data_IF_598835821716
#
_entry.id   IF_598835821716
#
_cell.length_a   1.000
_cell.length_b   1.000
_cell.length_c   1.000
_cell.angle_alpha   90.00
_cell.angle_beta   90.00
_cell.angle_gamma   90.00
#
_symmetry.space_group_name_H-M   'P 1'
#
loop_
_entity.id
_entity.type
_entity.pdbx_description
1 polymer ?
#
# COMPACT_ATOMS: atom_id res chain seq x y z
N UNK A 1 -12.93 27.38 1.04
CA UNK A 1 -12.15 27.07 -0.28
C UNK A 1 -10.48 26.98 -0.26
N UNK A 2 -9.89 26.04 0.98
CA UNK A 2 -8.90 26.52 0.78
C UNK A 2 -7.86 25.76 -0.18
N UNK A 3 -6.58 26.55 -0.51
CA UNK A 3 -5.74 26.19 -1.77
C UNK A 3 -4.40 25.98 -1.15
N UNK A 4 -3.87 24.36 -0.89
CA UNK A 4 -2.64 24.14 -0.91
C UNK A 4 -1.55 25.12 -1.42
N UNK A 5 -0.79 25.44 -0.96
CA UNK A 5 0.50 26.12 -2.22
C UNK A 5 1.60 25.69 -1.61
N UNK A 6 1.90 24.50 -0.99
CA UNK A 6 2.84 23.88 -0.65
C UNK A 6 2.25 22.18 -0.15
N UNK A 7 1.88 21.41 -0.79
CA UNK A 7 1.73 20.22 -0.39
C UNK A 7 3.20 19.90 -0.64
N UNK A 8 3.21 18.94 0.47
CA UNK A 8 4.28 18.27 0.75
C UNK A 8 4.22 16.11 1.20
N UNK A 9 4.92 15.36 0.46
CA UNK A 9 5.15 14.02 0.74
C UNK A 9 6.09 13.83 1.93
N UNK A 10 5.37 13.51 3.02
CA UNK A 10 6.11 13.35 4.29
C UNK A 10 6.68 11.56 4.10
N UNK A 11 5.73 10.57 3.82
CA UNK A 11 6.42 9.44 4.31
C UNK A 11 5.56 8.87 2.77
N UNK A 12 6.25 7.34 1.90
CA UNK A 12 5.40 6.44 1.57
C UNK A 12 6.04 5.39 1.56
N UNK A 13 5.29 4.61 2.00
CA UNK A 13 5.64 2.85 2.18
C UNK A 13 4.90 1.94 1.11
N UNK A 14 6.23 1.27 0.66
CA UNK A 14 5.95 0.43 -0.72
C UNK A 14 6.11 -1.00 -0.91
N UNK A 15 5.42 -1.77 -0.79
CA UNK A 15 6.29 -3.30 -0.34
C UNK A 15 5.86 -3.63 -2.11
N UNK A 16 6.25 -3.11 -3.29
CA UNK A 16 6.16 -3.35 -4.48
C UNK A 16 7.84 -3.40 -5.12
N UNK A 17 7.89 -4.51 -5.74
CA UNK A 17 8.65 -5.13 -6.05
C UNK A 17 8.74 -4.24 -7.81
N UNK A 18 9.41 -2.93 -8.25
CA UNK A 18 9.84 -1.98 -9.53
C UNK A 18 10.83 -2.47 -10.45
N UNK A 19 11.25 -4.06 -10.34
CA UNK A 19 12.39 -4.57 -11.67
C UNK A 19 11.26 -5.18 -12.22
N UNK A 20 9.63 -5.65 -11.61
CA UNK A 20 8.56 -5.91 -12.53
C UNK A 20 8.14 -5.22 -13.55
N UNK A 21 8.17 -4.78 -15.06
CA UNK A 21 7.61 -4.41 -15.37
C UNK A 21 6.38 -4.23 -15.76
N UNK A 22 4.83 -3.48 -15.88
CA UNK A 22 3.47 -3.79 -16.37
C UNK A 22 3.76 -4.46 -17.40
N UNK A 23 4.93 -4.17 -18.71
CA UNK A 23 4.61 -5.29 -19.33
C UNK A 23 5.28 -6.62 -19.64
N UNK A 24 5.63 -7.17 -18.61
CA UNK A 24 5.98 -8.44 -17.90
C UNK A 24 4.80 -9.11 -17.64
N UNK A 25 4.19 -8.41 -16.47
CA UNK A 25 2.86 -8.87 -16.22
C UNK A 25 2.29 -9.37 -16.98
N UNK A 26 1.90 -8.23 -18.06
CA UNK A 26 0.58 -8.50 -19.14
C UNK A 26 1.29 -9.39 -20.39
N UNK A 27 2.83 -9.88 -20.90
CA UNK A 27 3.20 -10.77 -21.64
C UNK A 27 3.32 -12.17 -21.07
N UNK A 28 3.03 -12.35 -19.38
CA UNK A 28 2.83 -13.55 -18.42
C UNK A 28 1.07 -14.12 -18.54
N UNK A 29 0.38 -12.86 -18.41
CA UNK A 29 -1.09 -13.27 -18.46
C UNK A 29 -1.72 -13.52 -20.20
N UNK A 30 -0.73 -13.07 -20.67
CA UNK A 30 -1.42 -13.47 -22.24
C UNK A 30 -0.44 -14.49 -22.84
N UNK A 31 0.37 -15.23 -22.17
CA UNK A 31 1.17 -16.58 -22.63
C UNK A 31 0.63 -17.44 -21.90
N UNK A 32 0.62 -17.21 -20.32
CA UNK A 32 -0.18 -18.41 -19.33
C UNK A 32 -1.46 -17.83 -18.37
N UNK A 33 -2.38 -17.82 -18.99
CA UNK A 33 -3.91 -16.99 -17.85
C UNK A 33 -4.21 -17.68 -17.04
N UNK A 34 -3.52 -18.77 -17.16
CA UNK A 34 -4.02 -20.05 -15.45
C UNK A 34 -3.19 -19.59 -14.31
N UNK A 35 -1.71 -19.26 -14.94
CA UNK A 35 -0.47 -18.61 -13.99
C UNK A 35 -0.41 -16.77 -13.66
N UNK A 36 -1.28 -16.53 -14.03
CA UNK A 36 -1.39 -14.72 -13.93
C UNK A 36 -1.50 -14.59 -12.73
N UNK A 37 -0.49 -14.02 -11.46
CA UNK A 37 -0.48 -13.63 -10.64
C UNK A 37 -0.57 -12.30 -10.59
N UNK A 38 -1.17 -11.29 -10.88
CA UNK A 38 -1.35 -9.73 -10.54
C UNK A 38 -0.69 -9.09 -8.79
N UNK A 39 -0.26 -9.93 -7.98
CA UNK A 39 0.29 -10.35 -6.79
C UNK A 39 1.98 -9.94 -7.20
N UNK A 40 2.76 -10.45 -8.28
CA UNK A 40 4.16 -11.30 -8.27
C UNK A 40 5.33 -10.15 -7.83
N UNK A 41 4.56 -8.43 -8.32
CA UNK A 41 5.27 -7.81 -7.33
C UNK A 41 5.20 -6.76 -6.40
N UNK A 42 4.66 -7.89 -5.68
CA UNK A 42 3.70 -6.98 -4.70
C UNK A 42 2.78 -5.99 -4.48
N UNK A 43 2.08 -5.53 -3.58
CA UNK A 43 0.59 -5.08 -2.98
C UNK A 43 0.30 -4.13 -4.31
N UNK A 44 -0.87 -4.05 -5.04
CA UNK A 44 -1.60 -3.05 -6.13
C UNK A 44 -2.46 -2.76 -6.02
N UNK A 45 -2.96 -1.40 -6.36
CA UNK A 45 -3.98 -0.83 -6.36
C UNK A 45 -4.79 -0.79 -5.10
N UNK A 46 -4.30 -0.31 -4.19
CA UNK A 46 -4.96 0.31 -2.90
C UNK A 46 -6.39 0.88 -2.86
N UNK A 47 -7.60 0.15 -2.45
CA UNK A 47 -8.97 0.91 -2.35
C UNK A 47 -9.45 0.99 -1.03
N UNK A 48 -9.26 0.03 -0.54
CA UNK A 48 -10.12 -0.16 1.10
C UNK A 48 -8.83 0.60 2.12
N UNK A 49 -8.93 1.44 2.75
CA UNK A 49 -8.26 1.63 3.81
C UNK A 49 -9.24 1.51 5.27
N UNK A 50 -8.63 0.84 6.34
CA UNK A 50 -9.02 0.65 7.85
C UNK A 50 -8.42 1.17 8.61
N UNK A 51 -8.59 2.59 9.87
CA UNK A 51 -7.73 2.52 10.88
C UNK A 51 -8.46 1.33 11.98
N UNK A 52 -7.70 0.72 12.83
CA UNK A 52 -7.72 0.39 13.64
C UNK A 52 -6.81 0.94 15.24
N UNK A 53 -8.02 1.50 15.91
CA UNK A 53 -7.35 2.33 16.87
C UNK A 53 -6.04 1.32 17.91
N UNK A 54 -5.20 1.73 18.64
CA UNK A 54 -4.61 0.92 19.78
C UNK A 54 -5.38 0.34 20.65
N UNK A 55 -6.47 0.27 20.96
CA UNK A 55 -7.48 -0.23 22.12
C UNK A 55 -8.47 -1.39 21.61
N UNK A 56 -8.52 -1.06 20.23
CA UNK A 56 -8.78 -2.55 19.57
C UNK A 56 -7.95 -3.09 18.88
N UNK A 57 -6.57 -3.36 18.72
CA UNK A 57 -5.77 -3.72 18.77
C UNK A 57 -5.03 -4.69 19.27
N UNK A 58 -4.82 -6.51 18.24
CA UNK A 58 -4.03 -7.18 19.20
C UNK A 58 -2.79 -6.99 19.37
N UNK A 59 -2.14 -6.27 19.48
CA UNK A 59 -0.84 -5.48 19.39
C UNK A 59 -0.43 -4.28 20.24
N UNK A 60 -1.82 -3.73 20.61
CA UNK A 60 -1.91 -2.74 21.76
C UNK A 60 -1.15 -1.40 20.89
N UNK A 61 -0.81 -1.40 19.41
CA UNK A 61 -0.21 -0.43 18.90
C UNK A 61 -1.18 -0.16 17.39
N UNK A 62 -1.71 1.35 17.30
CA UNK A 62 -2.97 1.26 15.83
C UNK A 62 -2.03 1.24 14.85
N UNK A 63 -3.37 0.71 14.12
CA UNK A 63 -2.78 -0.25 12.97
C UNK A 63 -3.93 0.88 11.81
N UNK A 64 -3.31 0.18 10.44
CA UNK A 64 -3.80 0.46 9.36
C UNK A 64 -3.98 -0.36 8.13
N UNK A 65 -5.17 -1.07 7.98
CA UNK A 65 -5.38 -2.32 7.32
C UNK A 65 -5.66 -1.46 5.49
N UNK A 66 -4.68 -2.44 4.42
CA UNK A 66 -5.20 -1.57 3.50
C UNK A 66 -5.50 -3.08 2.51
N UNK A 67 -6.78 -2.50 1.90
CA UNK A 67 -6.96 -3.83 0.64
C UNK A 67 -6.14 -3.36 -0.54
N UNK A 68 -6.00 -4.16 -1.31
CA UNK A 68 -5.63 -3.89 -2.81
C UNK A 68 -6.25 -4.93 -3.67
N UNK A 69 -7.00 -4.18 -4.42
CA UNK A 69 -8.18 -5.30 -5.38
C UNK A 69 -7.28 -5.53 -6.12
N UNK A 70 -6.40 -5.23 -6.79
CA UNK A 70 -5.84 -5.73 -8.11
C UNK A 70 -4.47 -6.68 -7.23
N UNK A 71 -3.86 -7.00 -6.79
CA UNK A 71 -3.07 -7.88 -6.29
C UNK A 71 -3.55 -8.93 -4.88
N UNK A 72 -4.97 -8.39 -4.86
CA UNK A 72 -5.86 -9.28 -3.98
C UNK A 72 -5.39 -9.51 -2.52
N UNK A 73 -4.99 -8.64 -2.59
CA UNK A 73 -3.80 -8.77 -1.08
C UNK A 73 -4.16 -7.84 -0.01
N UNK A 74 -3.89 -8.06 1.29
CA UNK A 74 -4.43 -6.99 2.45
C UNK A 74 -3.32 -6.91 3.50
N UNK A 75 -2.39 -5.69 3.77
CA UNK A 75 -1.78 -5.22 4.08
C UNK A 75 -1.78 -4.19 5.57
N UNK A 76 -1.10 -4.94 6.63
CA UNK A 76 -1.66 -4.46 7.83
C UNK A 76 0.35 -3.59 8.29
N UNK A 77 0.16 -2.37 8.56
CA UNK A 77 0.81 -1.54 9.04
C UNK A 77 0.19 -0.84 10.22
N UNK A 78 1.79 -1.45 11.03
CA UNK A 78 1.67 -0.29 12.35
C UNK A 78 2.01 1.44 12.29
N UNK A 79 0.98 2.45 13.00
CA UNK A 79 1.03 4.05 12.54
C UNK A 79 1.73 4.21 13.50
N UNK A 80 2.60 5.25 13.27
CA UNK A 80 3.72 5.32 14.48
C UNK A 80 3.74 7.17 14.22
N UNK A 81 3.37 7.87 15.39
CA UNK A 81 3.22 9.33 15.33
C UNK A 81 4.84 9.64 14.43
N UNK A 82 4.41 10.79 13.45
CA UNK A 82 5.79 11.66 13.27
C UNK A 82 6.60 12.67 14.12
N UNK A 83 7.76 12.36 14.28
CA UNK A 83 8.29 13.88 15.08
C UNK A 83 7.68 14.95 14.59
N UNK A 84 7.84 15.89 15.49
CA UNK A 84 7.92 17.36 15.57
C UNK A 84 8.69 17.81 13.99
N UNK A 85 8.98 18.42 13.31
CA UNK A 85 8.96 19.16 12.65
C UNK A 85 10.47 19.75 12.86
N UNK A 86 11.85 19.95 13.19
CA UNK A 86 12.68 20.80 13.69
C UNK A 86 12.73 22.63 13.41
N UNK A 87 12.32 22.93 13.87
CA UNK A 87 11.82 24.38 13.75
C UNK A 87 13.19 25.09 13.54
#
# INVERSE_FOLDING_TARGET
MTTPTAPECIQTVVNRDFSVEFDDMAADAEADPEDDDPGRAGDWAPEGIEFVAAADSPTGTPLLAVGYEVSGTVAVFEVTALPEPES
#
